data_IF_464492674735
#
_entry.id   IF_464492674735
#
_cell.length_a   1.000
_cell.length_b   1.000
_cell.length_c   1.000
_cell.angle_alpha   90.00
_cell.angle_beta   90.00
_cell.angle_gamma   90.00
#
_symmetry.space_group_name_H-M   'P 1'
#
loop_
_entity.id
_entity.type
_entity.pdbx_description
1 polymer ?
#
# COMPACT_ATOMS: atom_id res chain seq x y z
N UNK A 1 3.81 -27.61 3.19
CA UNK A 1 2.30 -27.65 2.91
C UNK A 1 1.98 -25.76 2.72
N UNK A 2 1.14 -26.36 1.14
CA UNK A 2 0.55 -24.53 1.13
C UNK A 2 -0.61 -24.67 2.33
N UNK A 3 -0.34 -23.95 3.21
CA UNK A 3 -1.75 -23.50 3.83
C UNK A 3 -2.75 -22.45 2.89
N UNK A 4 -3.76 -23.59 2.91
CA UNK A 4 -4.84 -22.61 1.94
C UNK A 4 -5.66 -21.93 2.93
N UNK A 5 -5.13 -20.34 2.64
CA UNK A 5 -6.15 -18.99 3.19
C UNK A 5 -7.41 -18.97 2.95
N UNK A 6 -7.94 -19.44 4.49
CA UNK A 6 -9.48 -19.10 4.01
C UNK A 6 -10.22 -17.45 4.52
N UNK A 7 -10.01 -16.96 3.05
CA UNK A 7 -11.03 -15.38 3.41
C UNK A 7 -12.21 -15.67 2.65
N UNK A 8 -12.86 -14.43 3.82
CA UNK A 8 -14.60 -14.25 3.07
C UNK A 8 -14.85 -14.06 2.07
N UNK A 9 -16.05 -14.11 1.64
CA UNK A 9 -16.41 -13.45 0.40
C UNK A 9 -16.16 -12.09 0.03
N UNK A 10 -15.25 -11.29 -1.40
CA UNK A 10 -15.17 -9.97 -1.56
C UNK A 10 -16.31 -9.29 -1.23
N UNK A 11 -17.56 -9.63 -1.27
CA UNK A 11 -18.68 -9.09 -1.04
C UNK A 11 -18.86 -8.99 0.24
N UNK A 12 -18.77 -9.90 1.00
CA UNK A 12 -18.57 -9.21 2.53
C UNK A 12 -17.12 -8.76 3.24
N UNK A 13 -16.39 -8.75 2.51
CA UNK A 13 -15.31 -7.81 2.74
C UNK A 13 -15.71 -6.08 2.28
N UNK A 14 -16.04 -6.49 1.29
CA UNK A 14 -16.53 -4.92 0.51
C UNK A 14 -17.68 -4.20 1.43
N UNK A 15 -18.56 -4.95 1.80
CA UNK A 15 -19.75 -3.82 2.91
C UNK A 15 -18.48 -3.54 4.21
N UNK A 16 -17.99 -4.60 4.75
CA UNK A 16 -17.35 -4.29 5.85
C UNK A 16 -16.01 -3.13 5.87
N UNK A 17 -15.41 -3.43 4.51
CA UNK A 17 -14.28 -1.96 4.73
C UNK A 17 -14.86 -0.99 4.69
N UNK A 18 -16.45 -0.92 3.27
CA UNK A 18 -16.73 0.20 3.39
C UNK A 18 -17.02 1.19 4.94
N UNK A 19 -17.39 0.29 5.86
CA UNK A 19 -17.76 0.46 7.13
C UNK A 19 -16.54 1.15 7.70
N UNK A 20 -16.06 0.53 7.87
CA UNK A 20 -14.34 0.74 8.75
C UNK A 20 -13.57 2.20 7.82
N UNK A 21 -13.57 1.97 6.98
CA UNK A 21 -13.08 3.41 6.27
C UNK A 21 -14.22 4.33 6.52
N UNK A 22 -15.10 4.21 6.38
CA UNK A 22 -16.29 5.63 6.66
C UNK A 22 -15.95 6.04 8.89
N UNK A 23 -15.44 4.84 9.31
CA UNK A 23 -15.37 5.46 10.52
C UNK A 23 -13.77 5.87 11.12
N UNK A 24 -12.99 5.40 10.25
CA UNK A 24 -11.66 6.29 10.40
C UNK A 24 -11.93 7.66 9.64
N UNK A 25 -12.75 8.00 8.35
CA UNK A 25 -12.29 8.87 8.08
C UNK A 25 -13.22 10.12 8.35
N UNK A 26 -14.68 9.34 9.36
CA UNK A 26 -15.54 10.72 10.80
C UNK A 26 -14.20 10.74 11.37
N UNK A 27 -13.39 10.58 11.99
CA UNK A 27 -12.28 10.54 13.06
C UNK A 27 -11.61 12.07 12.45
N UNK A 28 -11.18 12.88 13.13
CA UNK A 28 -10.87 14.28 13.02
C UNK A 28 -9.43 14.31 12.32
N UNK A 29 -8.46 13.44 13.50
CA UNK A 29 -6.94 13.07 13.45
C UNK A 29 -6.93 12.28 12.21
N UNK A 30 -7.41 11.40 11.39
CA UNK A 30 -7.15 10.92 10.86
C UNK A 30 -7.59 11.66 8.96
N UNK A 31 -8.12 12.74 9.07
CA UNK A 31 -7.99 13.61 7.86
C UNK A 31 -6.95 14.65 8.29
N UNK A 32 -6.62 14.36 9.54
CA UNK A 32 -5.14 15.47 9.86
C UNK A 32 -3.81 14.84 9.28
N UNK A 33 -3.93 13.72 9.80
CA UNK A 33 -3.02 12.30 9.14
C UNK A 33 -2.81 12.72 7.62
N UNK A 34 -3.65 12.28 6.88
CA UNK A 34 -3.61 12.89 5.42
C UNK A 34 -2.93 13.97 4.97
N UNK A 35 -3.59 15.01 5.15
CA UNK A 35 -3.19 15.95 4.58
C UNK A 35 -1.49 16.22 5.15
N UNK A 36 -1.38 15.70 6.26
CA UNK A 36 0.35 15.66 6.73
C UNK A 36 0.79 15.02 5.78
N UNK A 37 0.59 13.38 5.26
CA UNK A 37 0.89 12.68 4.61
C UNK A 37 1.72 13.06 3.04
N UNK A 38 0.77 14.01 2.63
CA UNK A 38 0.12 14.53 1.48
C UNK A 38 1.76 15.81 1.34
N UNK A 39 1.82 15.97 2.21
CA UNK A 39 3.16 17.25 1.99
C UNK A 39 4.22 16.26 2.09
N UNK A 40 4.73 15.67 2.60
CA UNK A 40 5.92 14.94 2.82
C UNK A 40 7.01 14.65 1.34
N UNK A 41 7.10 15.54 0.79
CA UNK A 41 8.39 15.99 -0.26
C UNK A 41 9.91 15.83 -0.22
N UNK A 42 10.50 15.38 1.16
CA UNK A 42 11.91 16.09 0.62
C UNK A 42 12.18 14.65 1.41
N UNK A 43 11.65 14.01 2.38
CA UNK A 43 12.49 12.85 3.51
C UNK A 43 12.23 11.60 3.72
N UNK A 44 10.84 11.13 2.62
CA UNK A 44 10.52 10.25 2.09
C UNK A 44 10.86 10.24 1.03
N UNK A 45 11.65 8.79 0.00
CA UNK A 45 11.60 8.70 -1.10
C UNK A 45 11.40 7.24 -1.20
N UNK A 46 12.01 6.81 -2.43
CA UNK A 46 11.19 5.38 -2.49
C UNK A 46 11.64 5.04 -4.05
N UNK A 47 12.96 3.87 -4.12
CA UNK A 47 13.32 3.69 -5.56
C UNK A 47 12.27 3.03 -6.25
N UNK A 48 11.61 2.13 -5.96
CA UNK A 48 11.12 0.69 -6.49
C UNK A 48 9.66 0.77 -6.51
N UNK A 49 8.83 1.83 -5.99
CA UNK A 49 7.29 1.98 -5.72
C UNK A 49 6.69 3.22 -6.15
N UNK A 50 6.80 4.53 -5.60
CA UNK A 50 6.49 5.90 -6.36
C UNK A 50 7.15 6.18 -7.92
N UNK A 51 8.30 5.48 -8.21
CA UNK A 51 9.32 5.68 -9.37
C UNK A 51 8.71 5.15 -10.21
N UNK A 52 7.91 3.18 -9.98
CA UNK A 52 6.91 2.70 -10.96
C UNK A 52 6.03 3.75 -11.84
N UNK A 53 5.08 4.63 -10.72
CA UNK A 53 4.39 5.28 -11.79
C UNK A 53 5.30 6.30 -12.88
N UNK A 54 4.77 6.14 -14.00
CA UNK A 54 5.40 7.06 -15.24
C UNK A 54 4.83 8.64 -14.49
N UNK A 55 5.53 9.04 -14.89
CA UNK A 55 6.34 10.72 -14.44
C UNK A 55 5.87 11.37 -13.21
N UNK A 56 5.94 10.33 -12.39
CA UNK A 56 5.93 10.52 -11.04
C UNK A 56 6.32 11.50 -10.14
N UNK A 57 4.97 12.23 -9.56
CA UNK A 57 5.63 13.62 -8.38
C UNK A 57 4.40 13.59 -7.17
N UNK A 58 5.00 13.40 -6.28
CA UNK A 58 4.59 13.42 -5.04
C UNK A 58 3.59 14.59 -4.71
N UNK A 59 3.36 15.97 -5.31
CA UNK A 59 2.99 16.90 -5.14
C UNK A 59 1.49 16.40 -6.17
N UNK A 60 1.35 15.47 -6.85
CA UNK A 60 0.50 15.72 -7.79
C UNK A 60 -0.38 14.00 -7.47
N UNK A 61 0.54 12.84 -7.26
CA UNK A 61 0.31 11.53 -7.00
C UNK A 61 0.47 11.10 -5.59
N UNK A 62 0.55 11.52 -4.65
CA UNK A 62 0.35 11.71 -2.95
C UNK A 62 -0.68 11.28 -2.88
N UNK A 63 -1.80 12.40 -3.20
CA UNK A 63 -3.03 12.14 -2.53
C UNK A 63 -4.13 11.41 -3.00
N UNK A 64 -4.14 10.92 -4.58
CA UNK A 64 -4.68 9.81 -5.14
C UNK A 64 -4.32 8.29 -4.47
N UNK A 65 -2.75 8.05 -3.92
CA UNK A 65 -2.42 7.10 -3.53
C UNK A 65 -2.25 6.73 -2.31
N UNK A 66 -2.59 7.88 -1.07
CA UNK A 66 -3.18 7.91 0.34
C UNK A 66 -4.99 7.39 -0.07
N UNK A 67 -5.45 7.66 -0.88
CA UNK A 67 -6.76 7.63 -0.89
C UNK A 67 -6.92 5.55 -0.94
N UNK A 68 -6.15 5.45 -1.89
CA UNK A 68 -6.28 3.95 -1.71
C UNK A 68 -5.62 3.34 -0.85
N UNK A 69 -4.29 3.75 -0.56
CA UNK A 69 -4.11 3.02 0.92
C UNK A 69 -4.76 3.25 1.67
N UNK A 70 -5.44 3.77 2.11
CA UNK A 70 -6.76 3.88 3.09
C UNK A 70 -7.66 3.16 2.98
N UNK A 71 -8.30 2.67 1.82
CA UNK A 71 -8.84 1.84 1.24
C UNK A 71 -8.60 0.51 1.13
N UNK A 72 -7.71 0.57 0.99
CA UNK A 72 -6.94 -0.95 0.95
C UNK A 72 -6.76 -1.05 2.62
N UNK A 73 -6.10 -0.60 3.21
CA UNK A 73 -6.04 -0.84 5.02
C UNK A 73 -7.37 -1.07 5.11
N UNK A 74 -8.68 -0.55 4.70
CA UNK A 74 -9.83 -0.71 5.13
C UNK A 74 -10.18 -2.07 4.74
N UNK A 75 -10.09 -2.80 3.82
CA UNK A 75 -10.01 -4.30 3.00
C UNK A 75 -9.43 -5.03 4.42
N UNK A 76 -8.11 -5.24 4.28
CA UNK A 76 -7.24 -6.03 4.85
C UNK A 76 -7.63 -5.78 6.64
N UNK A 77 -8.36 -4.37 7.01
CA UNK A 77 -8.71 -4.55 8.41
C UNK A 77 -10.25 -5.54 8.49
N UNK A 78 -11.17 -5.78 7.24
CA UNK A 78 -11.95 -6.33 7.24
C UNK A 78 -12.34 -7.28 7.10
N UNK A 79 -10.80 -8.16 6.68
CA UNK A 79 -10.47 -9.48 6.15
C UNK A 79 -10.21 -9.88 7.91
N UNK A 80 -9.09 -9.16 8.65
CA UNK A 80 -8.81 -9.40 9.68
C UNK A 80 -9.94 -9.63 11.06
N UNK A 81 -10.79 -8.98 10.92
CA UNK A 81 -12.01 -8.44 12.01
C UNK A 81 -12.76 -10.08 11.57
N UNK A 82 -13.12 -10.06 10.28
CA UNK A 82 -13.89 -11.64 10.28
C UNK A 82 -13.01 -13.00 10.28
N UNK A 83 -11.82 -12.97 10.33
CA UNK A 83 -11.04 -13.98 10.20
C UNK A 83 -10.48 -14.33 11.70
N UNK A 84 -9.67 -13.33 12.19
CA UNK A 84 -8.63 -13.12 13.07
C UNK A 84 -7.40 -13.40 12.82
N UNK A 85 -6.79 -13.77 11.62
CA UNK A 85 -5.75 -14.52 10.71
C UNK A 85 -5.19 -13.17 10.07
N UNK A 86 -4.38 -12.48 10.74
CA UNK A 86 -3.10 -11.77 10.21
C UNK A 86 -2.45 -11.83 8.52
N UNK A 87 -2.34 -13.52 8.03
CA UNK A 87 -1.94 -13.75 7.18
C UNK A 87 -2.84 -13.29 6.09
N UNK A 88 -4.05 -14.01 6.52
CA UNK A 88 -5.32 -14.28 5.49
C UNK A 88 -5.21 -12.65 5.32
N UNK A 89 -5.26 -11.81 6.23
CA UNK A 89 -5.31 -10.34 6.15
C UNK A 89 -4.59 -9.29 5.35
N UNK A 90 -3.27 -9.82 5.01
CA UNK A 90 -2.65 -9.16 4.03
C UNK A 90 -2.49 -9.60 2.58
N UNK A 91 -3.33 -8.61 2.18
CA UNK A 91 -4.06 -8.97 0.99
C UNK A 91 -2.65 -8.04 0.17
N UNK A 92 -2.55 -8.87 -1.03
CA UNK A 92 -1.56 -8.56 -2.23
C UNK A 92 -2.00 -7.13 -2.72
N UNK A 93 -1.31 -5.69 -3.12
CA UNK A 93 -1.87 -4.75 -3.71
C UNK A 93 -0.79 -4.68 -4.53
N UNK A 94 -0.91 -3.27 -5.33
CA UNK A 94 0.04 -2.81 -6.31
C UNK A 94 1.25 -2.30 -6.05
N UNK A 95 2.39 -2.33 -6.04
CA UNK A 95 3.74 -1.79 -5.56
C UNK A 95 3.15 -0.39 -4.74
N UNK A 96 3.19 0.48 -5.90
CA UNK A 96 3.23 1.98 -5.29
C UNK A 96 1.51 2.28 -4.38
N UNK A 97 0.89 1.65 -4.37
CA UNK A 97 -0.15 1.41 -3.55
C UNK A 97 0.22 1.27 -2.13
N UNK A 98 1.31 -0.47 -1.91
CA UNK A 98 1.95 -1.00 -1.02
C UNK A 98 2.79 -0.08 -0.18
N UNK A 99 3.36 0.73 -0.76
CA UNK A 99 4.11 1.89 -0.60
C UNK A 99 3.51 2.91 0.18
N UNK A 100 2.83 3.46 -0.40
CA UNK A 100 1.90 4.10 0.85
C UNK A 100 1.08 3.23 1.42
N UNK A 101 0.79 2.52 1.89
CA UNK A 101 0.48 1.91 3.02
C UNK A 101 1.65 1.56 4.08
N UNK A 102 2.83 1.38 3.90
CA UNK A 102 3.83 1.44 4.74
C UNK A 102 3.80 3.15 5.13
N UNK A 103 4.29 3.92 4.36
CA UNK A 103 4.13 5.49 5.16
C UNK A 103 3.39 6.17 5.63
N UNK A 104 1.93 5.51 5.54
CA UNK A 104 0.81 5.46 6.68
C UNK A 104 1.14 5.19 7.98
N UNK A 105 1.73 3.70 7.71
CA UNK A 105 1.41 3.12 9.26
C UNK A 105 2.49 4.02 10.05
N UNK A 106 3.58 4.51 9.03
CA UNK A 106 4.86 5.05 10.13
C UNK A 106 4.24 6.57 10.81
N UNK A 107 2.88 6.80 10.81
CA UNK A 107 2.16 7.64 11.33
C UNK A 107 1.47 6.65 12.65
N UNK A 108 2.17 5.82 13.37
CA UNK A 108 1.39 4.80 13.96
C UNK A 108 0.86 5.31 15.36
N UNK A 109 1.55 6.42 16.07
CA UNK A 109 1.00 7.10 17.23
C UNK A 109 -0.44 7.90 16.99
N UNK A 110 -0.93 8.19 15.84
CA UNK A 110 -1.67 8.75 15.77
C UNK A 110 -2.43 7.57 15.47
N UNK A 111 -2.35 6.75 14.54
CA UNK A 111 -2.96 6.04 13.79
C UNK A 111 -3.65 5.09 15.05
N UNK A 112 -3.05 4.45 15.99
CA UNK A 112 -3.44 3.55 17.12
C UNK A 112 -4.24 4.54 18.29
N UNK A 113 -4.71 6.03 18.25
CA UNK A 113 -5.62 6.52 18.78
C UNK A 113 -7.06 6.61 18.04
N UNK A 114 -6.30 6.61 16.78
CA UNK A 114 -7.90 6.47 15.94
C UNK A 114 -8.67 5.09 16.05
N UNK A 115 -7.83 4.05 15.60
CA UNK A 115 -8.11 2.72 16.38
C UNK A 115 -8.91 2.34 17.74
N UNK A 116 -8.23 3.36 18.74
CA UNK A 116 -8.77 3.26 19.92
C UNK A 116 -10.48 3.94 19.94
N UNK A 117 -10.49 4.65 19.66
CA UNK A 117 -12.05 5.60 19.00
C UNK A 117 -12.68 4.47 18.43
N UNK A 118 -12.19 4.05 17.18
CA UNK A 118 -13.40 3.79 15.88
C UNK A 118 -13.54 2.11 16.36
N UNK A 119 -12.73 1.44 17.11
CA UNK A 119 -12.43 -0.14 17.48
C UNK A 119 -12.42 -1.11 16.46
N UNK A 120 -11.63 -0.35 15.14
CA UNK A 120 -10.90 -1.04 13.78
C UNK A 120 -9.44 -0.66 13.67
N UNK A 121 -8.74 -1.88 13.90
CA UNK A 121 -7.26 -1.81 13.19
C UNK A 121 -7.06 -1.47 12.11
N UNK A 122 -5.62 -0.93 12.01
CA UNK A 122 -4.82 -0.44 10.67
C UNK A 122 -3.97 -1.53 10.63
N UNK A 123 -4.48 -2.95 9.82
CA UNK A 123 -3.58 -4.54 9.70
C UNK A 123 -2.83 -4.09 8.65
N UNK A 124 -1.81 -4.45 8.93
CA UNK A 124 -0.50 -4.25 7.83
C UNK A 124 0.78 -4.88 8.27
N UNK A 125 1.51 -6.16 8.16
CA UNK A 125 2.47 -6.64 8.16
C UNK A 125 3.94 -7.25 7.40
N UNK A 126 4.67 -6.45 7.09
CA UNK A 126 5.99 -6.72 6.26
C UNK A 126 6.16 -8.58 6.40
N UNK A 127 5.98 -9.14 7.53
CA UNK A 127 6.80 -10.44 7.78
C UNK A 127 5.24 -11.88 7.44
N UNK A 128 3.62 -11.13 7.07
CA UNK A 128 3.15 -11.64 6.42
C UNK A 128 3.08 -11.38 4.71
N UNK A 129 3.46 -10.19 3.94
CA UNK A 129 3.51 -10.02 2.87
C UNK A 129 4.98 -11.09 2.73
N UNK A 130 5.88 -11.06 3.03
CA UNK A 130 6.88 -12.09 2.63
C UNK A 130 6.60 -13.66 2.51
N UNK A 131 5.77 -13.90 3.62
CA UNK A 131 4.85 -15.01 3.44
C UNK A 131 4.12 -15.12 2.74
N UNK A 132 3.17 -14.46 2.66
CA UNK A 132 2.31 -14.76 1.10
C UNK A 132 2.87 -14.74 0.08
N UNK A 133 4.24 -13.91 -0.67
CA UNK A 133 5.20 -13.99 -1.22
C UNK A 133 4.37 -13.92 -2.37
N UNK A 134 2.84 -13.16 -2.78
CA UNK A 134 2.24 -13.48 -4.14
C UNK A 134 2.20 -11.88 -4.29
N UNK A 135 2.48 -11.25 -5.91
CA UNK A 135 2.40 -10.11 -6.24
C UNK A 135 0.89 -10.14 -6.47
N UNK A 136 0.37 -8.80 -5.93
CA UNK A 136 -0.67 -8.70 -6.72
C UNK A 136 -0.85 -8.30 -8.62
N UNK A 137 -2.68 -8.98 -8.88
CA UNK A 137 -2.30 -9.02 -10.73
C UNK A 137 -3.88 -8.78 -10.81
N UNK A 138 -4.11 -7.93 -11.65
CA UNK A 138 -5.69 -7.90 -12.30
C UNK A 138 -6.81 -8.69 -12.24
N UNK A 139 -8.09 -8.76 -11.41
CA UNK A 139 -8.68 -9.93 -11.10
C UNK A 139 -8.55 -10.92 -9.98
N UNK A 140 -7.62 -10.88 -9.32
CA UNK A 140 -7.23 -11.15 -7.95
C UNK A 140 -8.37 -11.05 -6.94
N UNK A 141 -8.45 -11.89 -5.89
CA UNK A 141 -9.33 -11.58 -4.76
C UNK A 141 -9.31 -10.03 -4.16
N UNK A 142 -8.16 -8.93 -3.99
CA UNK A 142 -8.20 -8.02 -3.57
C UNK A 142 -8.56 -6.72 -4.44
N UNK A 143 -8.70 -7.10 -5.76
CA UNK A 143 -8.89 -6.20 -6.88
C UNK A 143 -10.46 -6.56 -7.02
N UNK A 144 -11.47 -7.62 -6.54
CA UNK A 144 -12.50 -7.68 -6.68
C UNK A 144 -13.29 -7.16 -5.68
N UNK A 145 -12.75 -7.54 -4.29
CA UNK A 145 -12.90 -6.22 -2.69
C UNK A 145 -13.51 -5.17 -3.21
N UNK A 146 -11.89 -4.49 -3.87
CA UNK A 146 -11.33 -3.13 -3.50
C UNK A 146 -12.94 -2.74 -4.65
N UNK A 147 -13.36 -3.56 -5.91
CA UNK A 147 -13.94 -2.92 -6.64
C UNK A 147 -15.51 -2.82 -6.36
N UNK A 148 -15.82 -3.95 -5.50
CA UNK A 148 -17.15 -3.95 -5.14
C UNK A 148 -17.62 -3.03 -4.08
N UNK A 149 -16.20 -2.50 -3.39
CA UNK A 149 -16.30 -1.40 -2.57
C UNK A 149 -16.55 -0.15 -2.65
N UNK A 150 -15.82 -0.32 -3.43
CA UNK A 150 -15.29 1.79 -3.68
C UNK A 150 -15.24 1.80 -5.30
N UNK A 151 -15.83 1.01 -6.28
CA UNK A 151 -15.48 1.06 -7.90
C UNK A 151 -14.54 1.04 -8.53
N UNK A 152 -14.09 1.34 -9.55
CA UNK A 152 -13.22 0.87 -10.63
C UNK A 152 -11.51 1.55 -9.37
N UNK A 153 -10.74 0.52 -10.26
CA UNK A 153 -9.55 1.09 -9.56
C UNK A 153 -8.73 2.06 -10.74
N UNK A 154 -8.08 2.90 -10.49
CA UNK A 154 -6.92 3.62 -10.67
C UNK A 154 -6.07 2.73 -12.02
N UNK A 155 -5.97 2.71 -12.79
CA UNK A 155 -4.91 1.90 -14.00
C UNK A 155 -3.71 2.70 -13.71
N UNK A 156 -2.96 3.93 -13.67
CA UNK A 156 -2.27 4.59 -13.15
C UNK A 156 -1.52 3.84 -11.88
N UNK A 157 -1.99 3.74 -11.31
CA UNK A 157 -1.27 3.45 -9.69
C UNK A 157 -1.07 1.87 -9.41
N UNK A 158 -2.14 1.33 -10.02
CA UNK A 158 -2.37 -0.13 -9.87
C UNK A 158 -1.93 -1.04 -11.31
N UNK A 159 -0.92 -1.14 -11.34
CA UNK A 159 0.10 -1.41 -12.07
C UNK A 159 0.16 -3.18 -12.05
N UNK A 160 0.02 -4.14 -12.83
CA UNK A 160 -0.21 -4.99 -12.49
C UNK A 160 1.20 -6.04 -12.55
N UNK A 161 1.57 -7.09 -11.72
CA UNK A 161 2.43 -7.58 -11.43
C UNK A 161 3.41 -7.66 -12.45
N UNK A 162 3.26 -8.06 -13.60
CA UNK A 162 4.09 -7.85 -14.62
C UNK A 162 4.96 -7.01 -15.21
N UNK A 163 4.12 -5.85 -15.49
CA UNK A 163 4.13 -4.77 -15.91
C UNK A 163 5.00 -3.55 -14.86
N UNK A 164 5.06 -4.16 -13.17
CA UNK A 164 5.45 -3.64 -11.98
C UNK A 164 6.84 -4.21 -12.38
N UNK A 165 7.00 -5.24 -12.79
CA UNK A 165 8.35 -6.07 -12.95
C UNK A 165 8.83 -5.56 -14.00
N UNK A 166 8.69 -5.21 -15.08
CA UNK A 166 9.20 -4.95 -16.10
C UNK A 166 9.96 -3.57 -16.07
N UNK A 167 8.90 -2.67 -15.14
CA UNK A 167 9.25 -1.19 -14.75
C UNK A 167 10.49 -1.27 -13.95
N UNK A 168 10.11 -2.03 -13.07
CA UNK A 168 11.56 -2.54 -12.15
C UNK A 168 13.27 -2.77 -12.54
N UNK A 169 12.77 -3.85 -13.80
CA UNK A 169 14.22 -3.85 -14.47
C UNK A 169 14.70 -2.55 -15.32
N UNK A 170 14.07 -2.01 -15.94
CA UNK A 170 13.99 -1.07 -16.29
C UNK A 170 14.86 0.56 -15.41
N UNK A 171 14.14 -0.02 -14.33
CA UNK A 171 14.55 1.28 -13.21
C UNK A 171 16.06 0.49 -12.86
N UNK A 172 16.31 -0.49 -12.80
CA UNK A 172 17.84 -1.16 -11.86
C UNK A 172 18.66 -0.59 -13.33
N UNK A 173 18.62 -0.65 -14.08
CA UNK A 173 19.19 -0.43 -15.33
C UNK A 173 20.09 0.73 -15.34
N UNK A 174 18.83 1.59 -15.15
CA UNK A 174 18.86 3.28 -14.82
C UNK A 174 19.60 3.94 -13.89
N UNK A 175 19.05 3.11 -12.35
CA UNK A 175 20.23 3.24 -11.16
C UNK A 175 21.54 2.43 -10.65
N UNK A 176 21.53 1.59 -11.59
CA UNK A 176 22.83 1.41 -11.64
C UNK A 176 23.94 1.82 -12.66
N UNK A 177 23.42 2.72 -13.35
CA UNK A 177 24.57 3.84 -13.90
C UNK A 177 25.03 4.62 -12.94
N UNK A 178 24.40 5.24 -11.92
CA UNK A 178 24.54 6.07 -10.37
C UNK A 178 25.22 5.20 -9.70
N UNK A 179 25.14 3.98 -9.42
CA UNK A 179 26.00 3.34 -8.40
C UNK A 179 24.96 3.10 -7.36
N UNK A 180 23.60 2.95 -8.07
CA UNK A 180 22.29 2.34 -6.70
C UNK A 180 21.99 0.96 -7.37
N UNK A 181 22.10 -0.17 -6.53
CA UNK A 181 21.91 -1.44 -7.01
C UNK A 181 21.01 -2.02 -6.01
N UNK A 182 20.98 -3.28 -6.01
CA UNK A 182 19.60 -4.30 -5.73
C UNK A 182 18.45 -3.60 -4.96
N UNK A 183 17.73 -3.01 -6.20
CA UNK A 183 16.58 -2.80 -5.38
C UNK A 183 16.81 -1.52 -4.66
N UNK A 184 17.45 -0.56 -4.85
CA UNK A 184 18.33 0.38 -4.06
C UNK A 184 18.14 0.22 -2.77
N UNK A 185 18.68 -1.10 -1.99
CA UNK A 185 19.12 -1.43 -1.10
C UNK A 185 20.61 -1.14 -0.72
N UNK A 186 21.15 -1.36 -2.22
CA UNK A 186 23.20 -1.19 -1.92
C UNK A 186 23.35 0.20 -2.96
N UNK A 187 24.24 0.87 -2.15
CA UNK A 187 24.57 2.27 -3.21
C UNK A 187 25.87 2.65 -2.94
N UNK A 188 26.90 2.98 -4.21
CA UNK A 188 27.85 3.36 -3.97
C UNK A 188 28.18 4.48 -4.55
N UNK A 189 27.79 5.58 -4.08
CA UNK A 189 27.51 6.83 -4.45
C UNK A 189 29.13 7.69 -4.13
N UNK A 190 30.03 8.16 -4.55
CA UNK A 190 31.28 8.45 -4.03
C UNK A 190 30.62 10.32 -3.77
N UNK A 191 30.82 10.72 -2.85
CA UNK A 191 30.93 12.09 -2.28
C UNK A 191 31.38 13.25 -2.85
N UNK A 192 32.93 12.78 -3.35
CA UNK A 192 33.86 13.50 -3.19
C UNK A 192 33.56 14.97 -4.51
N UNK A 193 33.99 16.02 -4.62
CA UNK A 193 33.50 17.07 -5.09
C UNK A 193 34.59 16.76 -6.79
N UNK A 194 34.47 16.75 -7.57
CA UNK A 194 35.07 16.89 -9.22
C UNK A 194 35.97 18.11 -8.90
#
# INVERSE_FOLDING_TARGET
MSVTLVRPTPEEVAERARVIRAAWLADEEMTTVLKGCEKYTSDWDDFYGGPLVSRYSVERDAAPLLQDAVKVMALKAAVYEMTGDELAAELPVPVPVDVTCHALCAQITVLSRVQARTGHLFVHSTVNEHANGTPWRLGDYTHQAYRLAYGPVDERYWIDADEAERRREILDARYASIGITDRGMTSSIAYASA
#
